data_IF_957754439518
#
_entry.id   IF_957754439518
#
_cell.length_a   1.000
_cell.length_b   1.000
_cell.length_c   1.000
_cell.angle_alpha   90.00
_cell.angle_beta   90.00
_cell.angle_gamma   90.00
#
_symmetry.space_group_name_H-M   'P 1'
#
loop_
_entity.id
_entity.type
_entity.pdbx_description
1 polymer ?
#
# COMPACT_ATOMS: atom_id res chain seq x y z
N UNK A 1 -0.91 -13.58 -14.26
CA UNK A 1 -1.38 -13.16 -13.05
C UNK A 1 -0.19 -12.20 -12.48
N UNK A 2 -1.14 -11.27 -12.27
CA UNK A 2 0.11 -9.91 -11.55
C UNK A 2 -0.40 -10.00 -9.85
N UNK A 3 0.71 -9.50 -9.30
CA UNK A 3 0.72 -9.88 -7.85
C UNK A 3 0.39 -8.60 -7.41
N UNK A 4 -0.12 -7.82 -6.51
CA UNK A 4 -0.88 -6.57 -5.92
C UNK A 4 0.13 -5.91 -4.28
N UNK A 5 0.27 -5.05 -4.35
CA UNK A 5 0.75 -4.06 -3.31
C UNK A 5 -0.73 -3.33 -3.23
N UNK A 6 -1.69 -3.26 -1.82
CA UNK A 6 -2.30 -2.14 -1.09
C UNK A 6 -1.88 -1.38 -0.79
N UNK A 7 -2.57 0.02 -1.71
CA UNK A 7 -2.09 0.88 -0.41
C UNK A 7 -3.08 1.22 1.01
N UNK A 8 -3.37 1.81 1.93
CA UNK A 8 -3.40 1.90 3.17
C UNK A 8 -5.26 2.34 3.25
N UNK A 9 -5.28 3.29 1.65
CA UNK A 9 -7.05 3.60 1.58
C UNK A 9 -7.39 2.59 1.17
N UNK A 10 -7.01 1.44 0.25
CA UNK A 10 -8.13 0.21 -0.22
C UNK A 10 -8.39 -0.29 1.28
N UNK A 11 -7.97 -0.82 2.17
CA UNK A 11 -7.92 -1.10 3.48
C UNK A 11 -9.06 -0.73 4.09
N UNK A 12 -8.64 0.54 4.48
CA UNK A 12 -9.09 1.22 5.62
C UNK A 12 -10.71 1.52 5.01
N UNK A 13 -10.89 1.49 3.61
CA UNK A 13 -12.43 1.22 3.07
C UNK A 13 -13.20 0.11 3.08
N UNK A 14 -12.30 -1.18 2.85
CA UNK A 14 -12.85 -2.24 3.29
C UNK A 14 -13.15 -2.32 4.97
N UNK A 15 -12.09 -2.24 5.61
CA UNK A 15 -12.58 -2.04 7.46
C UNK A 15 -13.62 -1.35 7.60
N UNK A 16 -13.59 -0.26 6.46
CA UNK A 16 -15.27 1.06 7.14
C UNK A 16 -16.64 0.20 6.29
N UNK A 17 -16.37 -0.88 5.97
CA UNK A 17 -17.76 -1.88 5.08
C UNK A 17 -18.01 -0.83 3.59
N UNK A 18 -16.93 -0.16 3.17
CA UNK A 18 -17.32 0.81 1.83
C UNK A 18 -17.90 -0.08 0.77
N UNK A 19 -19.21 0.36 -0.02
CA UNK A 19 -19.92 -0.77 -0.69
C UNK A 19 -18.51 -0.50 -1.83
N UNK A 20 -18.45 -1.85 -2.45
CA UNK A 20 -18.03 -2.52 -3.35
C UNK A 20 -16.43 -2.93 -3.01
N UNK A 21 -16.38 -2.71 -1.74
CA UNK A 21 -14.45 -2.95 -1.34
C UNK A 21 -14.09 -4.27 -1.32
N UNK A 22 -15.22 -4.88 -0.49
CA UNK A 22 -15.00 -6.36 -0.39
C UNK A 22 -15.00 -7.13 -1.70
N UNK A 23 -16.08 -6.84 -2.75
CA UNK A 23 -16.06 -7.39 -4.13
C UNK A 23 -14.54 -7.17 -4.86
N UNK A 24 -14.21 -5.88 -4.40
CA UNK A 24 -12.87 -5.59 -5.28
C UNK A 24 -12.15 -6.17 -4.73
N UNK A 25 -11.85 -6.44 -3.58
CA UNK A 25 -10.68 -7.45 -2.80
C UNK A 25 -10.39 -9.05 -3.51
N UNK A 26 -12.18 -9.37 -3.29
CA UNK A 26 -12.04 -10.58 -4.07
C UNK A 26 -11.65 -10.54 -5.27
N UNK A 27 -11.83 -9.58 -6.19
CA UNK A 27 -11.11 -9.57 -8.06
C UNK A 27 -9.76 -9.76 -8.25
N UNK A 28 -9.31 -8.76 -6.87
CA UNK A 28 -8.05 -8.94 -7.12
C UNK A 28 -7.23 -9.91 -6.75
N UNK A 29 -7.78 -10.93 -5.67
CA UNK A 29 -7.25 -11.81 -5.07
C UNK A 29 -7.59 -13.20 -6.04
N UNK A 30 -8.43 -12.78 -7.39
CA UNK A 30 -8.48 -13.90 -8.29
C UNK A 30 -7.14 -13.48 -8.93
N UNK A 31 -6.84 -12.97 -9.39
CA UNK A 31 -5.75 -12.06 -10.42
C UNK A 31 -4.47 -12.44 -10.09
N UNK A 32 -3.84 -12.46 -8.69
CA UNK A 32 -3.13 -13.00 -8.10
C UNK A 32 -2.73 -12.40 -6.56
N UNK A 33 -1.46 -12.91 -5.84
CA UNK A 33 -1.43 -12.91 -4.48
C UNK A 33 -1.71 -11.01 -4.30
N UNK A 34 -1.40 -11.09 -2.83
CA UNK A 34 -2.09 -9.59 -2.25
C UNK A 34 -0.78 -9.30 -1.38
N UNK A 35 -0.84 -8.18 -1.23
CA UNK A 35 0.77 -7.62 -0.58
C UNK A 35 0.58 -6.70 0.21
N UNK A 36 0.70 -6.15 1.25
CA UNK A 36 0.98 -4.97 2.17
C UNK A 36 2.44 -4.63 2.16
N UNK A 37 2.46 -3.15 2.21
CA UNK A 37 4.31 -2.56 2.59
C UNK A 37 3.78 -2.61 4.40
N UNK A 38 5.15 -2.72 4.98
CA UNK A 38 5.28 -2.25 6.26
C UNK A 38 4.56 -1.12 6.70
N UNK A 39 4.62 0.17 5.83
CA UNK A 39 4.35 1.00 6.18
C UNK A 39 2.79 1.21 5.93
N UNK A 40 2.00 0.62 4.96
CA UNK A 40 0.42 0.27 5.18
C UNK A 40 0.35 -0.20 6.39
N UNK A 41 0.75 -1.43 6.88
CA UNK A 41 0.49 -1.96 8.33
C UNK A 41 0.10 -0.85 9.75
N UNK A 42 1.10 -0.44 9.40
CA UNK A 42 1.61 0.77 10.20
C UNK A 42 0.76 1.83 10.10
N UNK A 43 0.34 2.37 9.63
CA UNK A 43 -0.79 3.47 8.90
C UNK A 43 -2.37 2.66 9.47
N UNK A 44 -2.56 1.41 9.36
CA UNK A 44 -3.58 0.90 9.77
C UNK A 44 -4.07 0.41 11.13
N UNK A 45 -3.15 0.55 11.91
CA UNK A 45 -2.33 -0.30 12.83
C UNK A 45 -2.70 1.53 13.60
N UNK A 46 -2.51 2.59 13.30
CA UNK A 46 -2.29 3.93 14.15
C UNK A 46 -3.42 4.98 13.59
N UNK A 47 -3.97 4.12 12.86
CA UNK A 47 -5.72 4.90 12.57
C UNK A 47 -6.66 4.00 13.19
N UNK A 48 -6.65 2.64 13.73
CA UNK A 48 -8.17 1.69 14.39
C UNK A 48 -8.43 2.35 15.75
N UNK A 49 -9.29 2.23 15.78
CA UNK A 49 -9.93 2.70 17.26
C UNK A 49 -9.75 1.32 18.11
N UNK A 50 -9.81 1.41 19.42
CA UNK A 50 -9.21 -0.10 20.41
C UNK A 50 -10.76 -0.54 19.94
N UNK A 51 -11.62 -0.64 19.72
CA UNK A 51 -13.02 -1.19 19.57
C UNK A 51 -12.76 -2.41 18.28
N UNK A 52 -12.38 -1.76 17.28
CA UNK A 52 -11.48 -2.00 15.76
C UNK A 52 -10.52 -2.78 15.84
N UNK A 53 -9.62 -3.15 17.13
CA UNK A 53 -8.39 -4.03 17.00
C UNK A 53 -8.38 -5.19 16.57
N UNK A 54 -9.62 -6.13 17.07
CA UNK A 54 -9.11 -7.75 16.53
C UNK A 54 -9.73 -7.68 15.13
N UNK A 55 -11.09 -7.19 14.97
CA UNK A 55 -10.98 -6.95 12.69
C UNK A 55 -10.12 -6.69 12.14
N UNK A 56 -9.25 -5.80 12.99
CA UNK A 56 -8.46 -4.93 11.98
C UNK A 56 -6.69 -6.25 11.83
N UNK A 57 -6.64 -6.51 12.65
CA UNK A 57 -5.43 -7.18 13.00
C UNK A 57 -5.52 -8.63 12.45
N UNK A 58 -6.72 -9.48 12.70
CA UNK A 58 -7.59 -10.36 11.93
C UNK A 58 -7.38 -10.30 10.46
N UNK A 59 -7.58 -8.80 9.85
CA UNK A 59 -7.39 -8.66 8.20
C UNK A 59 -6.72 -8.42 7.81
N UNK A 60 -5.04 -8.15 8.73
CA UNK A 60 -3.86 -7.54 8.70
C UNK A 60 -2.77 -8.74 8.58
N UNK A 61 -3.36 -9.85 9.19
CA UNK A 61 -2.45 -11.38 9.75
C UNK A 61 -2.76 -12.01 8.27
N UNK A 62 -3.72 -12.32 7.76
CA UNK A 62 -4.35 -12.52 6.51
C UNK A 62 -3.50 -12.31 5.02
N UNK A 63 -2.88 -10.66 4.88
CA UNK A 63 -2.11 -10.08 4.18
C UNK A 63 -0.50 -10.53 4.32
N UNK A 64 0.11 -10.53 3.23
CA UNK A 64 1.83 -10.91 3.41
C UNK A 64 2.32 -9.42 3.76
N UNK A 65 2.73 -9.09 4.93
CA UNK A 65 3.80 -7.74 5.21
C UNK A 65 4.95 -7.40 4.89
N UNK A 66 5.30 -6.67 3.51
CA UNK A 66 6.64 -6.78 2.85
C UNK A 66 7.76 -6.16 4.00
N UNK A 67 8.41 -6.54 4.34
CA UNK A 67 9.55 -5.64 4.82
C UNK A 67 10.38 -4.75 4.69
N UNK A 68 10.50 -3.59 5.37
CA UNK A 68 10.95 -2.34 4.62
C UNK A 68 13.06 -2.93 4.94
N UNK A 69 13.12 -2.77 3.84
CA UNK A 69 14.79 -3.35 3.29
C UNK A 69 15.58 -1.85 3.56
N UNK A 70 17.10 -2.10 3.44
CA UNK A 70 17.90 -0.81 2.90
C UNK A 70 17.94 -0.76 1.53
N UNK A 71 17.69 -1.80 0.20
CA UNK A 71 17.36 -0.89 -0.86
C UNK A 71 15.47 -0.50 -0.95
N UNK A 72 14.62 -1.00 -0.23
CA UNK A 72 13.14 -0.05 -0.43
C UNK A 72 13.76 1.59 0.59
N UNK A 73 14.40 1.06 1.28
CA UNK A 73 14.60 2.65 1.67
C UNK A 73 15.33 3.42 1.17
N UNK A 74 16.46 2.91 -0.19
CA UNK A 74 17.01 4.01 -0.97
C UNK A 74 16.47 4.37 -1.72
N UNK A 75 15.71 3.19 -2.48
CA UNK A 75 15.00 3.45 -3.83
C UNK A 75 13.57 4.93 -3.11
N UNK A 76 13.11 4.80 -1.97
CA UNK A 76 12.18 5.35 -1.52
C UNK A 76 12.85 7.01 -1.78
N UNK A 77 13.90 7.01 -1.20
CA UNK A 77 14.38 8.15 -0.76
C UNK A 77 15.47 9.24 -2.43
N UNK A 78 15.57 8.12 -3.35
CA UNK A 78 15.83 8.32 -4.64
C UNK A 78 14.64 8.76 -5.04
N UNK A 79 13.08 8.08 -5.28
CA UNK A 79 11.61 8.72 -5.48
C UNK A 79 11.35 10.07 -4.84
N UNK A 80 11.86 10.35 -3.98
CA UNK A 80 11.63 11.33 -2.77
C UNK A 80 12.38 12.96 -3.56
N UNK A 81 13.74 12.55 -3.97
CA UNK A 81 14.61 13.20 -4.36
C UNK A 81 13.88 13.87 -5.54
N UNK A 82 14.34 12.52 -6.78
CA UNK A 82 13.78 13.17 -8.35
C UNK A 82 12.38 13.63 -8.34
N UNK A 83 11.44 13.40 -7.86
CA UNK A 83 10.07 13.94 -7.77
C UNK A 83 10.06 15.62 -7.09
N UNK A 84 10.95 15.68 -6.27
CA UNK A 84 10.86 17.10 -5.61
C UNK A 84 11.42 17.91 -6.39
N UNK A 85 12.79 17.27 -7.15
CA UNK A 85 13.66 18.16 -8.36
C UNK A 85 12.15 18.52 -9.15
N UNK A 86 11.37 17.83 -10.27
CA UNK A 86 9.82 18.11 -10.54
C UNK A 86 8.84 19.24 -9.75
N UNK A 87 8.96 19.47 -8.63
CA UNK A 87 8.05 19.77 -8.00
C UNK A 87 7.15 19.63 -7.39
N UNK A 88 6.86 17.75 -7.28
CA UNK A 88 6.09 17.08 -6.35
C UNK A 88 6.78 16.66 -5.04
N UNK A 89 5.98 17.12 -4.27
CA UNK A 89 6.57 16.38 -2.71
C UNK A 89 5.97 15.15 -2.27
N UNK A 90 6.46 14.19 -3.06
CA UNK A 90 5.81 12.44 -2.32
C UNK A 90 5.91 12.40 -0.39
N UNK A 91 5.35 11.93 0.11
CA UNK A 91 5.09 11.58 1.51
C UNK A 91 6.19 10.70 1.73
N UNK A 92 7.07 10.10 2.64
CA UNK A 92 7.61 9.40 3.11
C UNK A 92 6.82 7.52 3.11
N UNK A 93 5.64 7.87 3.13
CA UNK A 93 4.85 6.86 3.07
C UNK A 93 4.52 6.50 1.89
N UNK A 94 3.79 7.50 0.98
CA UNK A 94 3.81 6.61 -0.52
C UNK A 94 4.86 6.76 -1.14
N UNK A 95 5.78 7.14 -0.94
CA UNK A 95 7.56 6.78 -1.29
C UNK A 95 7.78 5.39 -0.52
N UNK A 96 7.32 4.73 0.51
CA UNK A 96 7.52 3.52 1.04
C UNK A 96 7.14 2.59 0.51
N UNK A 97 5.59 3.00 -0.25
CA UNK A 97 4.60 2.01 -0.74
C UNK A 97 5.10 1.79 -1.90
N UNK A 98 5.20 2.89 -3.04
CA UNK A 98 5.90 3.01 -4.45
C UNK A 98 7.35 2.00 -4.41
N UNK A 99 8.38 2.57 -3.44
CA UNK A 99 9.56 1.57 -3.74
C UNK A 99 9.13 -0.12 -3.42
N UNK A 100 8.47 -0.06 -2.30
CA UNK A 100 8.07 -2.22 -2.33
C UNK A 100 7.25 -2.25 -3.58
N UNK A 101 6.57 -1.61 -4.09
CA UNK A 101 5.65 -2.12 -4.90
C UNK A 101 6.79 -2.25 -6.56
N UNK A 102 7.95 -1.41 -6.41
CA UNK A 102 8.51 -1.21 -7.99
C UNK A 102 9.92 -2.35 -7.41
N UNK A 103 9.73 -2.17 -6.67
CA UNK A 103 10.85 -3.19 -5.95
C UNK A 103 11.05 -4.51 -6.35
N UNK A 104 9.58 -5.02 -6.07
CA UNK A 104 8.87 -6.17 -5.91
C UNK A 104 8.53 -6.67 -7.66
N UNK A 105 7.81 -5.58 -8.63
CA UNK A 105 7.31 -5.63 -9.77
C UNK A 105 5.46 -6.04 -9.78
N UNK A 106 5.29 -5.22 -8.35
CA UNK A 106 4.16 -5.09 -7.61
C UNK A 106 3.30 -4.18 -8.69
N UNK A 107 1.71 -4.27 -9.06
CA UNK A 107 0.68 -3.63 -9.50
C UNK A 107 0.36 -2.80 -8.18
N UNK A 108 0.53 -1.27 -7.88
CA UNK A 108 -0.03 -0.89 -7.28
C UNK A 108 -1.56 -0.56 -7.09
N UNK A 109 -2.55 -0.94 -5.81
CA UNK A 109 -4.10 -0.55 -5.55
C UNK A 109 -3.95 0.45 -4.78
N UNK A 110 -4.54 1.51 -5.54
CA UNK A 110 -4.82 2.37 -4.71
C UNK A 110 -6.09 3.49 -5.14
N UNK A 111 -6.83 4.21 -4.59
CA UNK A 111 -7.54 5.23 -4.90
C UNK A 111 -7.39 6.54 -5.28
N UNK A 112 -5.99 6.89 -4.76
CA UNK A 112 -5.37 8.56 -4.73
C UNK A 112 -3.87 8.31 -5.82
N UNK A 113 -4.60 7.99 -7.05
CA UNK A 113 -3.30 7.48 -8.05
C UNK A 113 -2.49 9.12 -8.49
N UNK A 114 -3.09 9.97 -8.38
CA UNK A 114 -2.22 11.43 -8.56
C UNK A 114 -1.34 11.09 -7.09
N UNK A 115 -1.11 10.65 -5.89
CA UNK A 115 0.07 10.32 -5.07
C UNK A 115 0.91 9.37 -5.70
N UNK A 116 0.69 8.91 -6.60
CA UNK A 116 1.41 8.01 -7.44
C UNK A 116 2.41 7.72 -8.75
N UNK A 117 2.57 8.87 -8.79
CA UNK A 117 3.47 9.23 -10.59
C UNK A 117 4.30 8.88 -11.17
N UNK A 118 4.75 7.28 -10.31
CA UNK A 118 5.60 6.65 -11.29
C UNK A 118 4.72 6.08 -11.99
N UNK A 119 5.22 5.66 -13.35
CA UNK A 119 4.95 5.32 -14.09
C UNK A 119 5.14 3.83 -14.29
N UNK A 120 5.67 3.07 -13.78
CA UNK A 120 6.41 1.89 -12.96
C UNK A 120 5.04 1.18 -12.40
N UNK A 121 4.03 2.20 -11.81
CA UNK A 121 2.93 1.60 -10.62
C UNK A 121 1.50 0.94 -11.32
#
# INVERSE_FOLDING_TARGET
MSDHILDSNILIRYLRKTAGYKDLLHEIERKGWTYISVMTRLEIVRGMREREREETFDLLDTLETLPMTSEIADLAGELIRSWRERGINLSDADAIIAASAIHHGLALVTTNAKHFPMPEL
#
